data_IF_394715067658
#
_entry.id   IF_394715067658
#
_cell.length_a   1.000
_cell.length_b   1.000
_cell.length_c   1.000
_cell.angle_alpha   90.00
_cell.angle_beta   90.00
_cell.angle_gamma   90.00
#
_symmetry.space_group_name_H-M   'P 1'
#
loop_
_entity.id
_entity.type
_entity.pdbx_description
1 polymer ?
#
# COMPACT_ATOMS: atom_id res chain seq x y z
N UNK A 1 13.28 -37.29 13.07
CA UNK A 1 13.01 -37.07 11.88
C UNK A 1 12.10 -36.48 11.50
N UNK A 2 11.10 -37.12 11.96
CA UNK A 2 9.03 -36.47 11.37
C UNK A 2 9.25 -34.89 11.70
N UNK A 3 9.58 -35.05 12.86
CA UNK A 3 9.09 -33.58 13.39
C UNK A 3 10.12 -32.20 12.83
N UNK A 4 10.85 -32.71 12.08
CA UNK A 4 12.06 -31.86 11.09
C UNK A 4 11.49 -31.29 9.70
N UNK A 5 10.54 -32.74 9.15
CA UNK A 5 9.53 -32.82 7.91
C UNK A 5 8.92 -31.94 8.23
N UNK A 6 7.64 -31.74 9.54
CA UNK A 6 6.45 -30.63 9.73
C UNK A 6 7.16 -29.62 9.51
N UNK A 7 8.26 -28.98 9.96
CA UNK A 7 8.58 -27.70 10.23
C UNK A 7 9.18 -27.41 8.26
N UNK A 8 9.60 -27.96 7.87
CA UNK A 8 10.41 -27.57 6.76
C UNK A 8 8.88 -27.54 5.88
N UNK A 9 8.19 -28.37 5.56
CA UNK A 9 6.57 -28.14 4.69
C UNK A 9 6.23 -26.59 5.13
N UNK A 10 6.22 -26.08 5.98
CA UNK A 10 5.63 -25.28 6.84
C UNK A 10 6.07 -23.65 5.73
N UNK A 11 7.11 -23.54 5.70
CA UNK A 11 7.76 -22.86 5.02
C UNK A 11 7.65 -22.52 3.55
N UNK A 12 7.53 -23.53 2.73
CA UNK A 12 7.11 -23.87 1.11
C UNK A 12 5.81 -23.20 0.27
N UNK A 13 4.36 -22.91 1.93
CA UNK A 13 3.68 -22.20 1.13
C UNK A 13 3.04 -20.62 0.87
N UNK A 14 4.29 -19.59 1.44
CA UNK A 14 4.04 -18.55 1.36
C UNK A 14 4.72 -18.49 0.11
N UNK A 15 5.12 -18.55 -0.75
CA UNK A 15 5.27 -18.55 -2.11
C UNK A 15 4.84 -17.63 -3.26
N UNK A 16 3.24 -17.99 -2.57
CA UNK A 16 2.02 -17.70 -3.83
C UNK A 16 1.11 -16.04 -2.88
N UNK A 17 1.60 -15.56 -2.08
CA UNK A 17 1.37 -14.48 -1.33
C UNK A 17 1.65 -13.33 -1.99
N UNK A 18 2.53 -13.03 -3.22
CA UNK A 18 2.90 -11.66 -4.05
C UNK A 18 4.07 -12.28 -4.85
N UNK A 19 3.38 -12.16 -6.08
CA UNK A 19 4.26 -11.91 -7.12
C UNK A 19 5.26 -10.93 -7.07
N UNK A 20 6.52 -11.07 -7.46
CA UNK A 20 7.75 -9.77 -7.71
C UNK A 20 7.11 -8.38 -8.40
N UNK A 21 6.28 -9.39 -9.72
CA UNK A 21 5.75 -8.18 -10.70
C UNK A 21 4.79 -7.15 -10.07
N UNK A 22 4.07 -7.83 -9.43
CA UNK A 22 2.85 -7.17 -8.54
C UNK A 22 3.67 -5.67 -7.51
N UNK A 23 4.68 -6.41 -6.88
CA UNK A 23 5.19 -5.61 -5.98
C UNK A 23 5.94 -4.23 -7.31
N UNK A 24 6.23 -5.13 -7.84
CA UNK A 24 7.21 -3.68 -8.94
C UNK A 24 6.31 -2.98 -9.64
N UNK A 25 5.09 -3.66 -9.78
CA UNK A 25 4.02 -2.01 -10.17
C UNK A 25 3.91 -1.44 -9.60
N UNK A 26 3.85 -1.91 -8.25
CA UNK A 26 2.84 -1.49 -6.80
C UNK A 26 4.42 0.09 -6.59
N UNK A 27 5.68 0.01 -6.43
CA UNK A 27 6.44 0.40 -6.55
C UNK A 27 6.82 1.62 -7.38
N UNK A 28 6.61 1.36 -8.68
CA UNK A 28 6.84 2.24 -10.05
C UNK A 28 5.12 3.21 -9.79
N UNK A 29 4.11 2.91 -9.59
CA UNK A 29 2.85 3.59 -9.36
C UNK A 29 2.98 4.57 -8.42
N UNK A 30 3.35 4.15 -6.88
CA UNK A 30 3.33 5.02 -6.01
C UNK A 30 4.20 5.92 -6.16
N UNK A 31 5.82 6.22 -7.23
CA UNK A 31 6.48 6.75 -7.41
C UNK A 31 5.87 8.02 -8.43
N UNK A 32 4.62 7.14 -9.17
CA UNK A 32 4.38 8.36 -10.47
C UNK A 32 3.40 8.92 -9.58
N UNK A 33 2.63 8.87 -8.91
CA UNK A 33 1.47 9.22 -7.83
C UNK A 33 1.97 10.24 -6.76
N UNK A 34 3.13 9.96 -6.28
CA UNK A 34 3.55 10.50 -5.46
C UNK A 34 4.00 12.61 -5.88
N UNK A 35 4.48 12.45 -7.01
CA UNK A 35 4.64 13.66 -7.40
C UNK A 35 3.78 14.68 -8.03
N UNK A 36 2.18 14.07 -8.32
CA UNK A 36 1.34 14.26 -8.43
C UNK A 36 -0.04 14.82 -7.68
N UNK A 37 0.76 14.16 -6.37
CA UNK A 37 -0.48 15.18 -4.53
C UNK A 37 0.65 15.64 -3.98
N UNK A 38 1.74 15.59 -4.56
CA UNK A 38 2.69 17.50 -4.09
C UNK A 38 1.98 18.96 -4.30
N UNK A 39 0.92 19.08 -5.04
CA UNK A 39 0.02 19.94 -5.47
C UNK A 39 -0.27 21.01 -3.39
N UNK A 40 -0.27 22.12 -2.95
CA UNK A 40 -0.19 22.71 -1.49
C UNK A 40 -1.91 22.54 -1.58
N UNK A 41 -2.43 22.38 -2.17
CA UNK A 41 -4.48 22.30 -2.04
C UNK A 41 -4.57 20.92 -1.99
N UNK A 42 -3.21 19.83 -1.74
CA UNK A 42 -3.65 18.55 -1.34
C UNK A 42 -2.47 17.95 -0.60
N UNK A 43 -1.88 18.87 0.07
CA UNK A 43 -0.69 19.15 1.04
C UNK A 43 -1.24 18.39 2.22
N UNK A 44 -2.22 17.79 2.49
CA UNK A 44 -2.47 16.69 3.64
C UNK A 44 -2.08 15.06 3.94
N UNK A 45 -1.11 14.95 4.46
CA UNK A 45 -0.15 14.00 4.56
C UNK A 45 -0.95 12.46 4.84
N UNK A 46 -2.18 12.53 5.34
CA UNK A 46 -2.89 11.14 5.25
C UNK A 46 -4.05 11.54 3.99
N UNK A 47 -4.31 12.68 3.41
CA UNK A 47 -5.07 12.56 2.25
C UNK A 47 -4.17 11.68 0.89
N UNK A 48 -2.97 11.96 1.06
CA UNK A 48 -1.43 11.35 -0.29
C UNK A 48 -1.78 10.43 0.51
N UNK A 49 -1.63 9.55 1.63
CA UNK A 49 -1.27 8.35 1.99
C UNK A 49 -2.66 7.54 1.95
N UNK A 50 -3.48 8.18 2.06
CA UNK A 50 -5.13 7.48 1.39
C UNK A 50 -5.22 7.08 -0.43
N UNK A 51 -4.81 8.51 -1.08
CA UNK A 51 -5.17 8.64 -2.45
C UNK A 51 -3.78 7.36 -2.83
N UNK A 52 -2.90 7.30 -2.64
CA UNK A 52 -1.73 6.47 -3.27
C UNK A 52 -2.26 5.42 -3.00
N UNK A 53 -2.16 5.37 -1.62
CA UNK A 53 -2.65 3.51 -1.29
C UNK A 53 -3.87 2.93 -2.41
N UNK A 54 -5.19 3.57 -2.36
CA UNK A 54 -6.04 3.52 -3.20
C UNK A 54 -5.52 3.48 -4.60
N UNK A 55 -4.97 4.14 -5.60
CA UNK A 55 -4.60 4.13 -7.04
C UNK A 55 -3.93 2.85 -6.94
N UNK A 56 -2.76 2.61 -6.19
CA UNK A 56 -1.64 1.57 -6.03
C UNK A 56 -2.43 0.55 -6.11
N UNK A 57 -3.49 0.29 -5.34
CA UNK A 57 -4.52 -0.97 -4.69
C UNK A 57 -5.44 -1.32 -6.48
N UNK A 58 -5.66 -0.02 -6.95
CA UNK A 58 -6.66 -0.18 -8.41
C UNK A 58 -5.78 -0.87 -9.47
N UNK A 59 -4.34 -0.56 -9.68
CA UNK A 59 -3.44 -0.70 -10.96
C UNK A 59 -2.97 -2.26 -9.80
N UNK A 60 -2.50 -2.31 -9.21
CA UNK A 60 -1.34 -3.17 -8.99
C UNK A 60 -1.82 -4.25 -8.02
N UNK A 61 -3.15 -4.39 -7.60
CA UNK A 61 -4.02 -5.37 -6.41
C UNK A 61 -3.46 -4.84 -4.98
N UNK A 62 -4.68 -5.12 -4.17
CA UNK A 62 -4.62 -5.03 -2.62
C UNK A 62 -3.00 -5.64 -2.00
N UNK A 63 -2.71 -6.42 -2.33
CA UNK A 63 -1.65 -7.91 -1.41
C UNK A 63 -0.43 -6.90 -1.77
N UNK A 64 -0.08 -6.26 -2.73
CA UNK A 64 1.41 -5.79 -3.19
C UNK A 64 1.71 -3.96 -2.86
N UNK A 65 0.10 -3.20 -2.76
CA UNK A 65 0.34 -1.89 -2.38
C UNK A 65 0.27 -2.01 -0.91
N UNK A 66 -0.30 -3.43 0.23
CA UNK A 66 -0.05 -3.52 1.70
C UNK A 66 1.41 -3.68 2.17
N UNK A 67 1.94 -4.40 1.01
CA UNK A 67 3.19 -4.69 1.26
C UNK A 67 4.44 -3.58 0.95
N UNK A 68 4.17 -2.63 0.17
CA UNK A 68 4.63 -1.48 0.38
C UNK A 68 4.86 -0.24 0.98
N UNK A 69 3.31 -0.50 1.75
CA UNK A 69 3.19 0.82 2.61
C UNK A 69 3.43 0.26 3.96
N UNK A 70 3.68 -0.89 4.09
CA UNK A 70 4.18 -1.51 5.52
C UNK A 70 5.72 -1.22 5.31
N UNK A 71 6.35 -2.13 4.58
CA UNK A 71 7.83 -2.01 3.76
C UNK A 71 8.37 -0.05 4.32
N UNK A 72 7.78 0.56 4.02
CA UNK A 72 8.02 1.94 4.33
C UNK A 72 7.98 2.08 6.00
N UNK A 73 6.86 1.89 6.59
CA UNK A 73 7.00 1.86 8.22
C UNK A 73 8.04 1.05 8.75
N UNK A 74 8.20 -0.02 8.42
CA UNK A 74 9.59 -1.11 8.76
C UNK A 74 10.70 -0.45 8.45
N UNK A 75 10.73 0.37 7.07
CA UNK A 75 12.33 1.17 7.28
C UNK A 75 12.05 2.39 8.18
N UNK A 76 11.58 2.77 8.67
CA UNK A 76 11.51 3.83 9.42
C UNK A 76 11.55 3.56 10.76
N UNK A 77 11.12 2.03 11.19
CA UNK A 77 11.53 1.65 12.51
C UNK A 77 12.98 0.98 12.80
N UNK A 78 13.61 1.00 11.50
CA UNK A 78 15.04 0.79 11.44
C UNK A 78 16.20 2.13 11.38
N UNK A 79 15.38 3.31 11.34
CA UNK A 79 16.31 4.28 11.27
C UNK A 79 16.24 5.64 10.34
N UNK A 80 15.48 4.83 9.36
CA UNK A 80 14.79 6.40 8.00
C UNK A 80 13.78 7.46 8.86
N UNK A 81 13.34 6.97 9.80
CA UNK A 81 12.50 7.95 9.99
C UNK A 81 11.79 7.82 11.43
N UNK A 82 10.47 8.37 12.09
CA UNK A 82 9.92 8.09 12.95
C UNK A 82 8.51 7.07 12.40
N UNK A 83 7.69 6.33 12.13
CA UNK A 83 7.23 5.13 12.33
C UNK A 83 5.70 6.12 12.64
N UNK A 84 4.87 6.62 11.06
CA UNK A 84 3.44 7.01 11.79
C UNK A 84 2.59 6.50 11.89
N UNK A 85 1.58 5.88 12.54
CA UNK A 85 0.75 5.13 12.61
C UNK A 85 -0.46 5.57 11.92
N UNK A 86 -0.47 6.49 11.99
CA UNK A 86 -1.92 7.79 11.19
C UNK A 86 -1.92 7.28 9.85
N UNK A 87 -0.25 7.43 8.88
CA UNK A 87 -0.31 7.28 8.12
C UNK A 87 -0.66 5.06 7.07
N UNK A 88 -0.35 5.17 8.28
CA UNK A 88 -0.85 3.24 7.92
C UNK A 88 -1.93 3.08 7.34
N UNK A 89 -3.09 3.87 9.01
CA UNK A 89 -4.09 3.84 8.92
C UNK A 89 -4.89 4.54 7.75
N UNK A 90 -4.27 5.85 7.04
CA UNK A 90 -4.43 6.22 5.93
C UNK A 90 -4.44 5.17 4.71
N UNK A 91 -3.16 4.31 4.58
CA UNK A 91 -2.79 3.66 3.53
C UNK A 91 -3.76 2.36 3.32
N UNK A 92 -4.07 1.80 4.65
CA UNK A 92 -5.39 0.69 4.45
C UNK A 92 -6.44 1.15 4.37
N UNK A 93 -7.07 2.46 4.74
CA UNK A 93 -8.11 3.04 4.68
C UNK A 93 -8.01 3.41 2.95
N UNK A 94 -7.25 3.42 2.30
CA UNK A 94 -7.03 3.78 0.26
C UNK A 94 -7.38 1.67 -0.28
N UNK A 95 -6.11 0.85 0.92
CA UNK A 95 -6.64 -0.03 0.38
C UNK A 95 -7.95 -0.69 -0.10
N UNK A 96 -8.87 -0.15 1.33
CA UNK A 96 -10.22 -0.47 1.27
C UNK A 96 -11.06 -0.13 -0.03
N UNK A 97 -10.87 1.38 0.16
CA UNK A 97 -11.26 2.22 -1.00
C UNK A 97 -10.88 1.50 -2.17
N UNK A 98 -9.81 1.36 -2.65
CA UNK A 98 -9.38 0.46 -3.91
C UNK A 98 -10.41 -1.04 -3.93
N UNK A 99 -10.93 -1.66 -2.95
CA UNK A 99 -11.31 -2.88 -3.57
C UNK A 99 -13.26 -2.71 -3.76
N UNK A 100 -13.71 -1.08 -3.68
CA UNK A 100 -14.78 -1.14 -4.43
C UNK A 100 -15.27 -0.83 -5.83
N UNK A 101 -16.24 -1.02 -6.17
CA UNK A 101 -17.15 -1.42 -7.26
C UNK A 101 -17.07 -0.11 -8.30
N UNK A 102 -16.85 0.74 -7.76
CA UNK A 102 -17.40 2.48 -8.01
C UNK A 102 -15.58 3.75 -8.06
N UNK A 103 -14.76 2.74 -7.43
CA UNK A 103 -14.09 3.24 -7.72
C UNK A 103 -12.04 2.41 -8.55
N UNK A 104 -12.18 3.19 -9.89
CA UNK A 104 -11.41 2.17 -10.41
C UNK A 104 -10.19 3.15 -11.24
N UNK A 105 -10.07 4.78 -10.99
CA UNK A 105 -8.74 5.54 -11.22
C UNK A 105 -8.90 6.33 -10.50
N UNK A 106 -7.74 7.47 -10.64
CA UNK A 106 -7.23 8.51 -9.15
C UNK A 106 -8.02 9.06 -8.97
N UNK A 107 -8.87 9.98 -9.90
CA UNK A 107 -9.73 10.83 -9.92
C UNK A 107 -11.12 10.40 -8.36
N UNK A 108 -11.60 8.78 -8.92
CA UNK A 108 -12.68 8.34 -7.91
C UNK A 108 -11.67 7.78 -6.68
N UNK A 109 -10.27 8.01 -6.67
CA UNK A 109 -10.02 7.25 -5.30
C UNK A 109 -9.57 8.67 -4.65
N UNK A 110 -8.88 10.17 -5.42
CA UNK A 110 -8.84 10.97 -4.63
C UNK A 110 -10.43 11.79 -4.02
N UNK A 111 -11.56 11.59 -5.07
CA UNK A 111 -12.27 12.06 -4.70
C UNK A 111 -12.98 11.44 -3.38
N UNK A 112 -13.35 10.22 -3.26
CA UNK A 112 -13.61 9.38 -2.05
C UNK A 112 -12.51 9.78 -0.51
N UNK A 113 -11.35 9.91 -0.59
CA UNK A 113 -10.03 10.00 0.49
C UNK A 113 -10.39 11.44 0.70
N UNK A 114 -10.86 12.57 -0.44
CA UNK A 114 -11.16 14.01 0.38
C UNK A 114 -12.07 13.43 1.11
N UNK A 115 -13.06 12.80 1.63
CA UNK A 115 -14.19 12.80 2.44
C UNK A 115 -13.73 12.16 4.03
N UNK A 116 -12.33 11.35 3.80
CA UNK A 116 -11.74 10.55 4.89
C UNK A 116 -11.00 11.93 5.81
N UNK A 117 -10.42 12.56 4.75
CA UNK A 117 -9.15 13.47 5.40
C UNK A 117 -9.53 14.80 4.34
#
# INVERSE_FOLDING_TARGET
MEKLIAILSLTFSLSTLASPENIFCAYESAMKYKDLVEFPELARDKYKHCTISCIVGVECGVTSSAILGMAKEIADIFGAGTPEWEDLLADIVGLRISSRADVYDFVTCSNVCEIYY
#
